data_IF_750681548457
#
_entry.id   IF_750681548457
#
_cell.length_a   1.000
_cell.length_b   1.000
_cell.length_c   1.000
_cell.angle_alpha   90.00
_cell.angle_beta   90.00
_cell.angle_gamma   90.00
#
_symmetry.space_group_name_H-M   'P 1'
#
loop_
_entity.id
_entity.type
_entity.pdbx_description
1 polymer ?
#
# COMPACT_ATOMS: atom_id res chain seq x y z
N UNK A 1 12.26 -6.99 11.34
CA UNK A 1 11.96 -7.01 9.73
C UNK A 1 12.02 -5.72 8.65
N UNK A 2 11.08 -4.97 8.97
CA UNK A 2 10.39 -3.63 8.14
C UNK A 2 11.95 -2.34 8.75
N UNK A 3 11.92 -2.67 9.89
CA UNK A 3 12.78 -1.85 10.97
C UNK A 3 14.24 -2.32 10.78
N UNK A 4 14.48 -3.41 10.10
CA UNK A 4 16.09 -4.03 10.09
C UNK A 4 15.89 -3.71 8.06
N UNK A 5 15.41 -3.29 7.74
CA UNK A 5 15.42 -3.10 6.21
C UNK A 5 15.91 -4.50 5.30
N UNK A 6 15.03 -5.62 5.91
CA UNK A 6 15.48 -6.90 5.41
C UNK A 6 14.77 -7.38 3.96
N UNK A 7 13.91 -6.51 3.12
CA UNK A 7 13.36 -6.33 2.13
C UNK A 7 13.81 -5.91 1.65
N UNK A 8 14.59 -4.95 1.76
CA UNK A 8 15.55 -3.90 0.28
C UNK A 8 16.15 -4.67 -0.34
N UNK A 9 16.62 -6.08 0.06
CA UNK A 9 17.89 -6.89 -0.72
C UNK A 9 17.57 -8.07 -1.21
N UNK A 10 15.77 -8.47 -0.90
CA UNK A 10 14.94 -9.41 -1.87
C UNK A 10 14.30 -8.80 -3.27
N UNK A 11 14.54 -7.95 -3.74
CA UNK A 11 13.56 -7.39 -4.86
C UNK A 11 13.75 -8.31 -6.07
N UNK A 12 11.84 -8.49 -6.07
CA UNK A 12 11.89 -8.98 -7.46
C UNK A 12 10.78 -9.43 -6.85
N UNK A 13 10.66 -10.71 -6.84
CA UNK A 13 9.69 -12.09 -6.71
C UNK A 13 9.13 -12.18 -5.63
N UNK A 14 9.58 -12.84 -5.13
CA UNK A 14 9.66 -13.24 -3.55
C UNK A 14 8.60 -13.14 -2.59
N UNK A 15 8.97 -11.48 -2.78
CA UNK A 15 8.55 -10.47 -1.42
C UNK A 15 6.72 -10.19 -1.92
N UNK A 16 6.76 -10.00 -3.61
CA UNK A 16 4.97 -10.11 -3.83
C UNK A 16 4.45 -10.96 -3.62
N UNK A 17 4.71 -12.64 -3.84
CA UNK A 17 3.72 -13.36 -3.29
C UNK A 17 3.74 -13.98 -2.18
N UNK A 18 4.71 -13.62 -0.88
CA UNK A 18 4.81 -14.54 0.57
C UNK A 18 5.04 -13.67 1.32
N UNK A 19 4.69 -12.35 1.10
CA UNK A 19 4.77 -11.19 2.66
C UNK A 19 4.24 -11.59 3.52
N UNK A 20 5.11 -11.37 4.73
CA UNK A 20 5.20 -11.60 5.75
C UNK A 20 4.93 -12.81 6.41
N UNK A 21 4.41 -13.12 7.85
CA UNK A 21 3.72 -12.56 8.89
C UNK A 21 4.67 -11.30 9.11
N UNK A 22 3.53 -9.93 9.05
CA UNK A 22 4.28 -8.99 10.06
C UNK A 22 3.00 -8.20 10.91
N UNK A 23 3.64 -7.49 11.72
CA UNK A 23 2.55 -6.94 12.93
C UNK A 23 2.50 -5.65 12.49
N UNK A 24 1.55 -4.42 11.89
CA UNK A 24 1.67 -3.34 11.47
C UNK A 24 1.69 -2.18 13.16
N UNK A 25 2.55 -1.48 13.50
CA UNK A 25 2.70 -0.65 14.28
C UNK A 25 1.40 -0.04 14.27
N UNK A 26 1.45 1.05 15.82
CA UNK A 26 0.54 1.73 16.26
C UNK A 26 0.45 3.21 15.43
N UNK A 27 -0.80 4.00 14.74
CA UNK A 27 -1.04 4.94 14.08
C UNK A 27 -0.14 4.88 12.66
N UNK A 28 -0.29 3.50 12.09
CA UNK A 28 0.20 3.41 10.85
C UNK A 28 -0.77 2.14 10.44
N UNK A 29 -0.82 2.01 9.04
CA UNK A 29 -1.60 1.38 8.23
C UNK A 29 -0.55 0.80 6.75
N UNK A 30 -0.92 -0.73 6.97
CA UNK A 30 -0.73 -1.40 5.82
C UNK A 30 -1.17 -0.88 4.13
N UNK A 31 -0.60 -0.22 3.31
CA UNK A 31 -1.47 -0.36 2.00
C UNK A 31 -0.56 -1.19 1.37
N UNK A 32 -1.68 -1.62 0.27
CA UNK A 32 -1.73 -2.50 -0.90
C UNK A 32 -2.39 -1.85 -2.49
N UNK A 33 -1.95 -1.92 -3.14
CA UNK A 33 -2.73 -1.57 -4.51
C UNK A 33 -3.76 -2.81 -4.76
N UNK A 34 -4.56 -2.70 -5.99
CA UNK A 34 -5.43 -3.58 -5.67
C UNK A 34 -4.78 -4.35 -7.49
N UNK A 35 -4.00 -3.61 -8.32
CA UNK A 35 -3.10 -4.32 -8.64
C UNK A 35 -1.70 -4.24 -8.43
N UNK A 36 -1.82 -5.68 -7.92
CA UNK A 36 -1.04 -6.08 -6.65
C UNK A 36 0.75 -6.73 -7.56
N UNK A 37 0.35 -6.61 -8.71
CA UNK A 37 1.60 -7.09 -9.63
C UNK A 37 2.49 -6.09 -10.33
N UNK A 38 2.09 -4.80 -9.98
CA UNK A 38 2.64 -3.06 -10.63
C UNK A 38 2.19 -2.36 -9.41
N UNK A 39 2.34 -2.56 -8.25
CA UNK A 39 2.06 -1.60 -7.27
C UNK A 39 2.98 -1.59 -6.01
N UNK A 40 3.91 -0.34 -6.55
CA UNK A 40 4.51 -0.21 -5.68
C UNK A 40 4.27 0.49 -3.82
N UNK A 41 3.89 -0.73 -3.17
CA UNK A 41 2.91 -0.43 -1.98
C UNK A 41 3.73 -0.90 -0.52
N UNK A 42 3.11 -1.12 0.41
CA UNK A 42 3.93 -1.00 2.05
C UNK A 42 4.83 -2.23 1.69
N UNK A 43 4.32 -3.08 0.92
CA UNK A 43 5.59 -4.35 0.77
C UNK A 43 6.67 -3.43 0.68
N UNK A 44 7.01 -2.71 0.06
CA UNK A 44 8.39 -2.08 -0.68
C UNK A 44 9.12 -1.43 0.43
N UNK A 45 7.84 -0.01 1.01
CA UNK A 45 8.01 0.78 1.28
C UNK A 45 7.95 0.53 2.71
N UNK A 46 7.35 0.21 3.56
CA UNK A 46 7.05 -0.10 4.62
C UNK A 46 5.60 0.80 5.08
N UNK A 47 4.74 0.44 6.04
CA UNK A 47 3.61 1.20 6.70
C UNK A 47 3.76 2.72 6.33
N UNK A 48 2.04 3.07 6.33
CA UNK A 48 2.14 4.54 5.99
C UNK A 48 1.57 5.13 7.23
N UNK A 49 2.56 6.14 7.94
CA UNK A 49 1.90 6.64 8.69
C UNK A 49 0.42 7.74 8.98
N UNK A 50 -0.11 7.11 10.27
CA UNK A 50 -1.88 8.39 9.91
C UNK A 50 -1.46 9.56 9.78
N UNK A 51 -0.56 9.87 10.27
CA UNK A 51 -0.13 11.90 10.02
C UNK A 51 -0.05 12.10 8.31
N UNK A 52 0.14 10.84 7.66
CA UNK A 52 -0.16 11.67 6.31
C UNK A 52 -1.40 10.92 5.42
N UNK A 53 -1.54 10.30 6.43
CA UNK A 53 -3.41 9.70 5.49
C UNK A 53 -4.35 11.03 5.61
N UNK A 54 -4.44 11.47 3.80
CA UNK A 54 -5.02 12.88 3.77
C UNK A 54 -6.67 12.49 3.63
N UNK A 55 -6.91 11.26 3.42
CA UNK A 55 -8.64 11.11 3.54
C UNK A 55 -8.72 9.49 2.87
N UNK A 56 -10.42 9.78 2.74
CA UNK A 56 -10.69 8.15 1.93
C UNK A 56 -11.26 8.79 0.13
N UNK A 57 -10.79 7.74 -0.90
CA UNK A 57 -11.61 8.40 -1.94
C UNK A 57 -12.90 8.08 -2.27
N UNK A 58 -13.24 9.32 -2.36
CA UNK A 58 -15.01 9.19 -2.49
C UNK A 58 -15.84 9.82 -3.64
N UNK A 59 -14.95 10.09 -5.17
CA UNK A 59 -15.40 10.85 -6.37
C UNK A 59 -14.08 10.22 -7.20
N UNK A 60 -14.69 9.54 -7.91
CA UNK A 60 -14.20 9.01 -9.44
C UNK A 60 -14.79 10.12 -10.58
N UNK A 61 -13.62 11.24 -11.25
CA UNK A 61 -14.08 12.29 -11.45
C UNK A 61 -13.66 12.30 -13.02
N UNK A 62 -12.68 11.49 -13.61
CA UNK A 62 -12.33 11.60 -14.88
C UNK A 62 -12.27 10.00 -15.41
N UNK A 63 -12.82 9.78 -16.59
CA UNK A 63 -13.54 10.45 -17.41
C UNK A 63 -14.54 10.33 -17.03
N UNK A 64 -15.89 12.10 -17.68
CA UNK A 64 -16.52 12.59 -17.59
C UNK A 64 -17.83 11.40 -17.58
N UNK A 65 -17.53 10.76 -18.10
CA UNK A 65 -18.69 9.70 -18.48
C UNK A 65 -19.02 8.69 -17.56
N UNK A 66 -17.76 8.25 -16.55
CA UNK A 66 -17.50 7.47 -15.88
C UNK A 66 -17.59 8.21 -14.06
N UNK A 67 -18.21 8.70 -15.00
CA UNK A 67 -18.43 10.67 -13.09
C UNK A 67 -18.61 9.93 -11.88
N UNK A 68 -18.32 9.25 -11.13
CA UNK A 68 -18.67 8.28 -9.97
C UNK A 68 -18.52 8.79 -8.23
N UNK A 69 -19.68 8.89 -7.53
CA UNK A 69 -19.55 9.01 -6.03
C UNK A 69 -19.42 7.53 -5.67
N UNK A 70 -18.04 7.25 -4.60
CA UNK A 70 -17.76 6.26 -4.06
C UNK A 70 -18.83 5.91 -2.78
N UNK A 71 -19.48 5.49 -2.06
CA UNK A 71 -20.00 5.40 -0.77
C UNK A 71 -19.30 4.27 0.14
#
# INVERSE_FOLDING_TARGET
AWEAGEFSGIAGDAVRDNFGPVTVPDNAYFVMGDNRDASYDSRFWGPLPHAELKGKAWLLYWPLKRFKIIH
#
